data_IF_053514630705
#
_entry.id   IF_053514630705
#
_cell.length_a   1.000
_cell.length_b   1.000
_cell.length_c   1.000
_cell.angle_alpha   90.00
_cell.angle_beta   90.00
_cell.angle_gamma   90.00
#
_symmetry.space_group_name_H-M   'P 1'
#
loop_
_entity.id
_entity.type
_entity.pdbx_description
1 polymer ?
#
# COMPACT_ATOMS: atom_id res chain seq x y z
N UNK A 1 26.53 -7.88 -0.22
CA UNK A 1 26.40 -6.95 0.55
C UNK A 1 24.86 -7.04 1.29
N UNK A 2 25.12 -6.81 2.38
CA UNK A 2 23.63 -6.32 3.04
C UNK A 2 23.12 -5.53 2.95
N UNK A 3 21.57 -5.64 2.37
CA UNK A 3 20.51 -4.90 1.97
C UNK A 3 19.98 -3.47 4.05
N UNK A 4 20.73 -2.72 3.44
CA UNK A 4 20.46 -1.72 4.75
C UNK A 4 18.85 -0.95 4.41
N UNK A 5 18.38 -1.45 3.67
CA UNK A 5 16.76 -1.28 3.63
C UNK A 5 15.65 -1.86 4.96
N UNK A 6 14.84 -1.35 4.91
CA UNK A 6 13.28 -2.03 5.71
C UNK A 6 13.13 -3.56 4.83
N UNK A 7 12.72 -4.24 5.44
CA UNK A 7 12.49 -6.00 4.76
C UNK A 7 10.57 -5.29 3.76
N UNK A 8 10.00 -4.22 4.40
CA UNK A 8 8.54 -4.30 3.63
C UNK A 8 8.13 -2.31 4.09
N UNK A 9 7.29 -1.90 3.15
CA UNK A 9 6.81 -0.79 3.87
C UNK A 9 5.26 -0.73 3.84
N UNK A 10 4.48 -1.11 5.04
CA UNK A 10 3.09 -1.22 5.28
C UNK A 10 2.24 0.29 5.63
N UNK A 11 2.02 1.12 5.00
CA UNK A 11 1.04 2.45 4.70
C UNK A 11 -0.31 1.55 5.54
N UNK A 12 -0.78 1.77 7.19
CA UNK A 12 -2.18 1.76 7.26
C UNK A 12 -2.93 3.08 7.29
N UNK A 13 -4.01 3.14 6.80
CA UNK A 13 -5.23 4.31 6.27
C UNK A 13 -6.10 3.42 6.58
N UNK A 14 -6.19 2.24 7.14
CA UNK A 14 -7.63 1.63 7.65
C UNK A 14 -8.58 2.78 8.62
N UNK A 15 -8.33 3.68 8.62
CA UNK A 15 -9.01 4.74 9.73
C UNK A 15 -9.41 5.76 9.15
N UNK A 16 -8.47 6.02 7.92
CA UNK A 16 -8.39 7.44 6.64
C UNK A 16 -10.17 7.40 6.87
N UNK A 17 -10.69 8.70 6.80
CA UNK A 17 -12.49 9.13 6.76
C UNK A 17 -12.52 9.46 5.59
N UNK A 18 -11.16 10.16 4.98
CA UNK A 18 -10.88 11.39 3.98
C UNK A 18 -10.11 11.43 3.11
N UNK A 19 -10.59 11.27 1.32
CA UNK A 19 -9.27 10.97 0.77
C UNK A 19 -9.56 12.01 -0.64
N UNK A 20 -8.43 12.94 -0.67
CA UNK A 20 -7.95 13.33 -1.81
C UNK A 20 -7.48 13.28 -3.02
N UNK A 21 -7.45 13.90 -3.85
CA UNK A 21 -6.85 13.34 -5.19
C UNK A 21 -5.16 13.49 -4.82
N UNK A 22 -4.78 14.87 -3.86
CA UNK A 22 -3.35 14.53 -3.61
C UNK A 22 -2.80 13.93 -2.67
N UNK A 23 -4.23 13.19 -1.80
CA UNK A 23 -3.57 11.87 -0.92
C UNK A 23 -3.38 10.56 -1.79
N UNK A 24 -4.05 10.67 -2.49
CA UNK A 24 -4.09 9.26 -3.51
C UNK A 24 -2.90 9.15 -4.45
N UNK A 25 -2.31 10.51 -5.19
CA UNK A 25 -0.92 10.89 -5.50
C UNK A 25 0.17 10.04 -4.80
N UNK A 26 0.24 10.67 -3.29
CA UNK A 26 1.11 10.71 -2.35
C UNK A 26 1.18 8.67 -2.03
N UNK A 27 -0.31 8.37 -2.11
CA UNK A 27 -0.06 7.05 -2.01
C UNK A 27 1.18 6.35 -3.22
N UNK A 28 0.85 6.11 -4.14
CA UNK A 28 1.20 6.31 -5.52
C UNK A 28 3.06 6.31 -5.65
N UNK A 29 2.74 7.58 -5.28
CA UNK A 29 4.32 7.89 -5.02
C UNK A 29 4.73 7.14 -4.55
N UNK A 30 4.43 6.94 -2.78
CA UNK A 30 5.49 6.49 -1.78
C UNK A 30 5.48 4.79 -2.71
N UNK A 31 4.85 4.34 -3.01
CA UNK A 31 4.03 2.77 -3.69
C UNK A 31 5.39 2.85 -4.54
N UNK A 32 5.44 3.50 -5.46
CA UNK A 32 6.48 3.87 -6.52
C UNK A 32 7.92 3.70 -6.11
N UNK A 33 8.26 4.58 -5.01
CA UNK A 33 9.41 4.81 -4.38
C UNK A 33 10.04 3.22 -3.83
N UNK A 34 8.67 2.50 -3.11
CA UNK A 34 9.12 1.67 -2.42
C UNK A 34 9.64 -0.06 -3.79
N UNK A 35 8.96 0.54 -4.54
CA UNK A 35 9.32 -0.96 -5.96
C UNK A 35 10.63 -0.42 -6.11
N UNK A 36 10.77 1.18 -6.78
CA UNK A 36 11.64 1.12 -7.32
C UNK A 36 13.11 0.62 -6.29
N UNK A 37 12.76 1.05 -4.67
CA UNK A 37 14.23 0.89 -4.02
C UNK A 37 14.15 -1.02 -3.50
N UNK A 38 13.11 -1.64 -4.38
CA UNK A 38 13.17 -2.82 -4.24
C UNK A 38 12.41 -3.53 -2.61
N UNK A 39 11.70 -2.68 -2.25
CA UNK A 39 11.06 -3.01 -1.03
C UNK A 39 9.66 -3.05 -1.14
N UNK A 40 9.28 -4.51 -1.05
CA UNK A 40 7.64 -4.87 -0.69
C UNK A 40 6.92 -3.72 -0.57
N UNK A 41 6.04 -3.89 -0.81
CA UNK A 41 4.79 -2.48 -0.28
C UNK A 41 3.14 -2.87 -0.47
N UNK A 42 2.86 -2.66 0.70
CA UNK A 42 1.34 -3.04 1.30
C UNK A 42 0.31 -2.01 1.47
N UNK A 43 -0.38 -1.48 1.07
CA UNK A 43 -1.93 -0.46 1.35
C UNK A 43 -2.62 -1.02 2.59
N UNK A 44 -3.16 -0.83 3.96
CA UNK A 44 -4.33 -1.38 4.51
C UNK A 44 -5.60 -0.27 4.29
N UNK A 45 -6.45 -0.51 3.81
CA UNK A 45 -8.00 0.10 3.86
C UNK A 45 -8.89 -0.33 3.78
N UNK A 46 -9.96 0.24 4.78
CA UNK A 46 -11.12 -0.70 5.00
C UNK A 46 -12.45 0.14 4.80
N UNK A 47 -12.47 1.67 4.77
CA UNK A 47 -13.11 2.29 4.35
C UNK A 47 -13.24 2.91 3.35
N UNK A 48 -14.93 3.25 2.80
CA UNK A 48 -14.90 3.69 2.07
C UNK A 48 -14.51 4.91 1.27
N UNK A 49 -14.18 5.86 1.80
CA UNK A 49 -13.39 6.82 1.88
C UNK A 49 -12.31 6.69 0.73
N UNK A 50 -11.32 5.91 1.27
CA UNK A 50 -10.25 5.36 0.33
C UNK A 50 -10.59 4.22 -0.42
N UNK A 51 -11.47 3.22 -0.11
CA UNK A 51 -11.83 1.95 -1.32
C UNK A 51 -12.25 2.82 -2.71
N UNK A 52 -13.37 3.56 -2.23
CA UNK A 52 -13.76 4.16 -3.43
C UNK A 52 -12.94 4.96 -4.62
N UNK A 53 -12.27 5.36 -4.11
CA UNK A 53 -11.57 6.27 -5.20
C UNK A 53 -10.70 5.26 -6.04
N UNK A 54 -10.33 4.16 -5.20
CA UNK A 54 -8.98 3.41 -5.31
C UNK A 54 -9.68 2.31 -6.63
N UNK A 55 -10.91 2.25 -6.49
CA UNK A 55 -11.56 1.26 -7.16
C UNK A 55 -11.81 1.88 -8.83
N UNK A 56 -12.58 3.34 -8.07
CA UNK A 56 -12.92 4.06 -9.39
C UNK A 56 -11.57 4.22 -10.72
N UNK A 57 -10.25 4.41 -9.62
CA UNK A 57 -9.27 4.49 -10.76
C UNK A 57 -8.44 3.38 -10.81
N UNK A 58 -8.95 2.45 -10.93
CA UNK A 58 -8.44 0.58 -10.87
C UNK A 58 -6.92 0.52 -10.45
N UNK A 59 -6.54 1.38 -8.98
CA UNK A 59 -5.59 1.78 -8.66
C UNK A 59 -5.22 0.06 -7.69
N UNK A 60 -6.09 -1.02 -7.55
CA UNK A 60 -5.98 -1.87 -6.99
C UNK A 60 -4.93 -2.87 -7.81
N UNK A 61 -5.06 -2.49 -9.01
CA UNK A 61 -3.85 -3.20 -9.98
C UNK A 61 -2.62 -3.16 -9.99
N UNK A 62 -2.47 -1.56 -8.96
CA UNK A 62 -0.99 -1.12 -9.02
C UNK A 62 -0.48 -0.98 -7.15
N UNK A 63 -1.56 -0.87 -6.67
CA UNK A 63 -1.55 -0.96 -5.20
C UNK A 63 -1.83 -2.38 -4.64
N UNK A 64 -1.19 -3.22 -3.53
CA UNK A 64 -1.47 -4.32 -2.86
C UNK A 64 -2.32 -3.00 -1.49
N UNK A 65 -3.76 -3.69 -2.17
CA UNK A 65 -4.83 -3.49 -1.27
C UNK A 65 -5.20 -4.29 -0.33
N UNK A 66 -5.28 -4.26 1.42
CA UNK A 66 -5.61 -5.07 2.33
C UNK A 66 -6.34 -4.56 3.01
N UNK A 67 -7.48 -5.50 3.52
CA UNK A 67 -8.50 -4.62 4.36
C UNK A 67 -7.85 -4.81 5.86
N UNK A 68 -6.74 -5.62 6.30
CA UNK A 68 -6.20 -5.40 7.88
C UNK A 68 -4.64 -5.39 7.95
N UNK A 69 -4.28 -5.10 8.73
CA UNK A 69 -2.51 -5.27 9.24
C UNK A 69 -2.64 -6.77 8.74
N UNK A 70 -3.06 -7.86 8.90
CA UNK A 70 -2.33 -9.12 9.19
C UNK A 70 -2.85 -9.45 8.32
N UNK A 71 -3.46 -9.16 7.18
CA UNK A 71 -3.83 -9.67 5.80
C UNK A 71 -2.55 -9.11 4.64
N UNK A 72 -2.03 -7.90 5.61
CA UNK A 72 -0.91 -6.95 4.72
C UNK A 72 0.38 -8.01 5.04
N UNK A 73 0.73 -8.20 5.96
CA UNK A 73 1.77 -9.03 6.92
C UNK A 73 1.73 -10.70 5.82
N UNK A 74 0.56 -10.98 5.94
CA UNK A 74 0.69 -12.81 5.63
C UNK A 74 0.57 -12.22 3.71
N UNK A 75 0.47 -11.29 3.30
CA UNK A 75 0.45 -10.87 1.62
C UNK A 75 2.25 -10.71 1.05
N UNK A 76 2.91 -10.21 2.58
CA UNK A 76 3.99 -9.43 2.41
C UNK A 76 4.94 -10.65 2.32
N UNK A 77 4.63 -12.27 3.60
CA UNK A 77 5.36 -13.33 3.27
C UNK A 77 5.60 -14.13 2.49
N UNK A 78 4.62 -14.34 1.96
CA UNK A 78 4.04 -14.80 0.79
C UNK A 78 4.78 -14.51 -0.67
N UNK A 79 5.09 -12.76 -0.62
CA UNK A 79 5.45 -12.26 -1.57
C UNK A 79 7.44 -12.57 -1.55
N UNK A 80 7.94 -12.83 -0.22
CA UNK A 80 9.81 -13.02 -0.74
C UNK A 80 9.77 -14.03 -1.13
N UNK A 81 10.90 -14.14 -2.27
CA UNK A 81 11.12 -15.45 -2.90
C UNK A 81 11.73 -16.67 -2.00
#
# INVERSE_FOLDING_TARGET
>A
MLALGPPALIVDAADVTFCSARALTVLLTVGSDAHAAGVPFALVARRRALLRPLARLDLHRVLRVHPTLEDALRGLDTSRP
#
